data_IF_209778067567
#
_entry.id   IF_209778067567
#
_cell.length_a   1.000
_cell.length_b   1.000
_cell.length_c   1.000
_cell.angle_alpha   90.00
_cell.angle_beta   90.00
_cell.angle_gamma   90.00
#
_symmetry.space_group_name_H-M   'P 1'
#
loop_
_entity.id
_entity.type
_entity.pdbx_description
1 polymer ?
#
# COMPACT_ATOMS: atom_id res chain seq x y z
N UNK A 1 -8.46 12.60 11.29
CA UNK A 1 -7.14 11.50 11.48
C UNK A 1 -6.52 13.07 11.74
N UNK A 2 -5.73 12.51 13.28
CA UNK A 2 -4.20 13.30 13.33
C UNK A 2 -3.15 12.73 12.99
N UNK A 3 -2.04 13.70 12.33
CA UNK A 3 -0.60 13.39 12.10
C UNK A 3 -0.21 12.20 12.56
N UNK A 4 0.15 11.08 11.65
CA UNK A 4 0.75 9.93 12.41
C UNK A 4 -0.02 8.93 12.63
N UNK A 5 -1.27 9.06 12.26
CA UNK A 5 -2.25 8.14 13.05
C UNK A 5 -1.99 6.52 11.97
N UNK A 6 -2.13 5.33 12.54
CA UNK A 6 -1.98 4.42 11.36
C UNK A 6 -3.26 4.13 11.13
N UNK A 7 -3.87 4.26 9.66
CA UNK A 7 -5.12 4.19 8.73
C UNK A 7 -4.63 2.82 8.30
N UNK A 8 -3.54 2.22 7.72
CA UNK A 8 -3.60 1.16 6.74
C UNK A 8 -2.84 0.16 7.04
N UNK A 9 -2.57 -1.48 7.09
CA UNK A 9 -1.58 -2.18 7.48
C UNK A 9 -1.91 -3.20 6.21
N UNK A 10 -0.85 -3.28 5.50
CA UNK A 10 -0.78 -4.48 4.12
C UNK A 10 -0.32 -5.59 4.20
N UNK A 11 -0.64 -6.31 3.87
CA UNK A 11 -0.57 -7.79 3.70
C UNK A 11 0.03 -8.46 1.61
N UNK A 12 1.27 -8.23 1.73
CA UNK A 12 1.80 -9.00 0.32
C UNK A 12 1.25 -10.36 0.12
N UNK A 13 0.69 -10.72 -0.67
CA UNK A 13 -0.08 -12.20 -0.79
C UNK A 13 0.39 -12.57 -2.60
N UNK A 14 0.72 -13.99 -2.53
CA UNK A 14 0.64 -14.90 -3.78
C UNK A 14 -0.49 -14.37 -4.89
N UNK A 15 -1.74 -14.61 -3.88
CA UNK A 15 -2.90 -14.76 -5.00
C UNK A 15 -3.83 -14.09 -4.05
N UNK A 16 -4.55 -13.37 -4.12
CA UNK A 16 -5.41 -12.04 -3.85
C UNK A 16 -6.80 -12.72 -3.22
N UNK A 17 -7.42 -13.83 -4.48
CA UNK A 17 -8.73 -13.77 -4.34
C UNK A 17 -8.77 -15.51 -3.25
N UNK A 18 -7.65 -16.26 -3.49
CA UNK A 18 -7.64 -17.03 -2.73
C UNK A 18 -7.13 -16.69 -0.92
N UNK A 19 -6.17 -15.31 -1.03
CA UNK A 19 -5.92 -14.28 0.00
C UNK A 19 -7.70 -14.07 0.96
N UNK A 20 -8.47 -13.38 -0.20
CA UNK A 20 -9.82 -12.77 0.06
C UNK A 20 -10.68 -13.92 0.96
N UNK A 21 -10.51 -15.02 0.54
CA UNK A 21 -11.39 -16.30 0.46
C UNK A 21 -10.92 -16.87 1.67
N UNK A 22 -9.63 -16.90 2.22
CA UNK A 22 -8.86 -17.02 3.13
C UNK A 22 -9.35 -16.24 4.61
N UNK A 23 -9.36 -15.31 4.28
CA UNK A 23 -9.40 -14.08 5.44
C UNK A 23 -11.08 -14.14 5.79
N UNK A 24 -12.06 -14.60 4.66
CA UNK A 24 -13.09 -14.21 4.75
C UNK A 24 -14.21 -15.76 5.57
N UNK A 25 -13.48 -16.80 5.32
CA UNK A 25 -14.12 -17.87 5.19
C UNK A 25 -13.95 -18.69 6.65
N UNK A 26 -12.41 -17.88 7.13
CA UNK A 26 -11.60 -18.95 7.94
C UNK A 26 -11.57 -17.72 9.39
N UNK A 27 -11.36 -16.60 9.07
CA UNK A 27 -10.90 -15.61 10.19
C UNK A 27 -12.65 -14.50 10.23
N UNK A 28 -13.71 -14.47 9.43
CA UNK A 28 -14.65 -14.01 9.64
C UNK A 28 -14.26 -11.99 9.17
N UNK A 29 -13.11 -12.15 8.03
CA UNK A 29 -12.45 -10.31 7.92
C UNK A 29 -12.88 -10.89 6.14
N UNK A 30 -13.88 -9.43 6.20
CA UNK A 30 -14.16 -8.75 4.98
C UNK A 30 -15.39 -7.62 5.39
N UNK A 31 -16.58 -7.37 4.35
CA UNK A 31 -16.12 -7.39 2.87
C UNK A 31 -15.15 -6.93 2.34
N UNK A 32 -14.59 -7.59 0.92
CA UNK A 32 -13.43 -6.33 0.42
C UNK A 32 -14.02 -5.95 -0.82
N UNK A 33 -13.20 -4.72 -0.63
CA UNK A 33 -13.43 -3.64 -2.07
C UNK A 33 -12.27 -3.74 -3.02
N UNK A 34 -12.34 -4.18 -4.13
CA UNK A 34 -11.14 -4.96 -5.15
C UNK A 34 -10.88 -3.84 -6.01
N UNK A 35 -9.65 -3.65 -6.73
CA UNK A 35 -8.83 -2.20 -7.26
C UNK A 35 -7.93 -3.25 -7.56
N UNK A 36 -7.47 -2.70 -9.26
CA UNK A 36 -6.40 -2.88 -10.10
C UNK A 36 -5.73 -1.77 -10.14
N UNK A 37 -4.34 -1.41 -10.03
CA UNK A 37 -3.71 -0.13 -10.15
C UNK A 37 -2.68 -0.76 -11.19
N UNK A 38 -2.25 0.64 -11.94
CA UNK A 38 -1.26 1.00 -12.92
C UNK A 38 -1.12 1.74 -13.41
N UNK A 39 -0.63 1.93 -15.31
CA UNK A 39 -0.31 3.41 -15.86
C UNK A 39 -1.76 4.37 -15.77
N UNK A 40 -2.81 3.21 -16.05
CA UNK A 40 -3.86 3.90 -16.72
C UNK A 40 -4.79 5.01 -15.45
N UNK A 41 -4.76 4.37 -13.91
CA UNK A 41 -5.32 5.15 -12.84
C UNK A 41 -4.05 5.40 -11.92
N UNK A 42 -2.57 5.42 -12.02
CA UNK A 42 -1.51 5.87 -10.69
C UNK A 42 -0.85 6.64 -11.89
N UNK A 43 -0.81 8.05 -11.42
CA UNK A 43 -0.30 9.45 -11.50
C UNK A 43 0.96 9.39 -11.46
N UNK A 44 2.12 9.82 -11.65
CA UNK A 44 3.52 10.50 -11.03
C UNK A 44 4.28 9.33 -10.32
N UNK A 45 4.10 8.06 -10.74
CA UNK A 45 4.19 6.51 -10.23
C UNK A 45 5.92 6.66 -10.53
N UNK A 46 6.87 6.31 -9.53
CA UNK A 46 8.03 6.15 -9.31
C UNK A 46 8.81 5.09 -8.42
N UNK A 47 9.95 4.49 -8.67
CA UNK A 47 10.23 3.48 -7.93
C UNK A 47 11.65 3.55 -8.08
N UNK A 48 12.50 4.19 -6.94
CA UNK A 48 13.80 4.46 -6.80
C UNK A 48 14.15 5.52 -7.68
N UNK A 49 13.11 7.02 -7.57
CA UNK A 49 13.20 8.08 -8.57
C UNK A 49 13.12 7.82 -9.87
N UNK A 50 12.49 6.46 -10.33
CA UNK A 50 12.61 6.21 -11.76
C UNK A 50 11.41 6.22 -12.10
N UNK A 51 10.75 6.58 -12.93
CA UNK A 51 9.15 6.11 -13.48
C UNK A 51 8.95 4.54 -14.02
N UNK A 52 7.84 4.78 -13.23
CA UNK A 52 7.36 3.24 -13.04
C UNK A 52 6.10 3.08 -13.35
N UNK A 53 5.43 1.61 -14.20
CA UNK A 53 4.92 0.82 -14.76
C UNK A 53 3.77 -0.30 -14.15
N UNK A 54 4.56 -0.22 -13.15
CA UNK A 54 4.00 -2.08 -12.22
C UNK A 54 2.69 -1.59 -12.14
N UNK A 55 2.20 -2.47 -12.44
CA UNK A 55 0.45 -3.10 -12.12
C UNK A 55 0.20 -3.96 -11.14
N UNK A 56 -0.34 -3.60 -9.94
CA UNK A 56 -0.84 -4.59 -9.22
C UNK A 56 -2.15 -4.49 -8.57
N UNK A 57 -2.83 -5.75 -7.61
CA UNK A 57 -4.21 -5.60 -7.38
C UNK A 57 -3.85 -5.58 -6.39
N UNK A 58 -5.27 -4.66 -5.23
CA UNK A 58 -5.54 -4.89 -3.90
C UNK A 58 -6.96 -5.37 -3.57
N UNK A 59 -6.81 -5.58 -2.15
CA UNK A 59 -8.68 -6.11 -1.39
C UNK A 59 -8.44 -4.84 -0.60
N UNK A 60 -9.19 -4.34 -0.48
CA UNK A 60 -9.41 -3.38 1.21
C UNK A 60 -10.40 -3.51 1.96
N UNK A 61 -10.34 -3.70 3.26
CA UNK A 61 -11.66 -3.87 3.97
C UNK A 61 -11.76 -3.19 5.51
N UNK A 62 -12.01 -2.13 6.07
CA UNK A 62 -12.13 -1.31 7.45
C UNK A 62 -12.28 -2.00 8.41
N UNK A 63 -11.51 -2.59 9.52
CA UNK A 63 -11.72 -2.57 10.64
C UNK A 63 -11.44 -1.77 11.74
N UNK A 64 -12.46 -1.39 12.72
CA UNK A 64 -12.01 -0.50 13.67
C UNK A 64 -11.62 0.59 13.01
N UNK A 65 -11.75 1.39 12.17
CA UNK A 65 -11.18 2.36 11.29
C UNK A 65 -10.00 2.85 10.87
N UNK A 66 -9.15 1.16 10.51
CA UNK A 66 -8.11 1.36 10.16
C UNK A 66 -8.28 -0.08 8.51
N UNK A 67 -7.32 0.16 8.04
CA UNK A 67 -7.98 -0.33 6.51
C UNK A 67 -7.04 -1.31 6.34
N UNK A 68 -7.37 -2.89 6.44
CA UNK A 68 -6.58 -3.98 5.86
C UNK A 68 -6.64 -4.06 4.74
N UNK A 69 -5.05 -4.16 4.00
CA UNK A 69 -5.15 -4.15 2.63
C UNK A 69 -4.47 -5.59 2.15
N UNK A 70 -5.18 -6.98 1.44
CA UNK A 70 -4.42 -7.45 0.77
C UNK A 70 -3.94 -6.76 -0.32
N UNK A 71 -2.56 -7.03 -1.08
CA UNK A 71 -1.60 -6.48 -2.06
C UNK A 71 -1.08 -8.02 -3.27
N UNK A 72 -1.57 -7.89 -4.39
CA UNK A 72 -0.50 -9.01 -5.28
C UNK A 72 -0.32 -7.95 -6.26
N UNK A 73 1.28 -7.96 -6.52
CA UNK A 73 1.97 -7.47 -7.85
C UNK A 73 1.54 -8.55 -8.69
N UNK A 74 1.60 -7.90 -9.72
CA UNK A 74 1.16 -8.64 -11.01
C UNK A 74 1.93 -8.39 -12.15
N UNK A 75 2.55 -7.44 -12.66
CA UNK A 75 3.88 -7.21 -13.76
C UNK A 75 4.29 -5.72 -13.47
N UNK A 76 5.73 -5.99 -13.83
CA UNK A 76 6.60 -4.97 -13.96
C UNK A 76 6.98 -4.73 -12.46
N UNK A 77 8.34 -4.14 -12.47
CA UNK A 77 9.33 -4.42 -11.01
C UNK A 77 8.94 -3.41 -10.19
N UNK A 78 8.79 -3.31 -8.99
CA UNK A 78 8.07 -2.62 -7.65
C UNK A 78 9.11 -2.84 -6.01
N UNK A 79 8.45 -1.99 -5.46
CA UNK A 79 8.78 -2.34 -4.20
C UNK A 79 8.37 -3.80 -3.79
N UNK A 80 7.09 -3.93 -4.10
CA UNK A 80 6.54 -5.46 -3.76
C UNK A 80 7.53 -6.30 -4.07
N UNK A 81 8.09 -6.70 -5.12
CA UNK A 81 8.62 -7.53 -5.78
C UNK A 81 10.22 -7.56 -4.92
N UNK A 82 10.93 -6.47 -4.92
CA UNK A 82 11.92 -6.55 -4.27
C UNK A 82 11.60 -6.88 -2.81
N UNK A 83 10.47 -6.60 -2.39
CA UNK A 83 10.08 -7.24 -0.70
C UNK A 83 10.22 -8.32 -0.79
N UNK A 84 9.43 -9.28 -1.70
CA UNK A 84 9.08 -10.85 -1.79
C UNK A 84 10.64 -11.50 -2.34
N UNK A 85 11.05 -10.62 -2.65
CA UNK A 85 12.45 -11.67 -3.34
C UNK A 85 13.35 -11.89 -2.01
N UNK A 86 13.48 -10.76 -1.23
CA UNK A 86 14.06 -10.35 0.06
C UNK A 86 13.60 -11.43 1.59
N UNK A 87 11.76 -11.46 1.63
CA UNK A 87 11.21 -11.68 2.95
C UNK A 87 10.39 -12.82 2.25
N UNK A 88 10.08 -13.18 1.51
CA UNK A 88 8.59 -13.69 0.59
C UNK A 88 7.51 -13.40 1.11
N UNK A 89 6.20 -13.99 0.95
CA UNK A 89 5.27 -13.36 0.94
C UNK A 89 5.34 -12.98 2.59
N UNK A 90 3.88 -11.79 2.75
CA UNK A 90 4.03 -11.85 4.19
C UNK A 90 3.74 -9.78 4.20
N UNK A 91 3.44 -9.30 5.99
CA UNK A 91 2.97 -8.28 6.30
C UNK A 91 4.02 -7.13 5.88
N UNK A 92 3.52 -6.54 4.88
CA UNK A 92 4.65 -5.53 4.14
C UNK A 92 5.11 -4.06 4.67
N UNK A 93 3.86 -3.28 4.68
CA UNK A 93 3.57 -2.07 5.06
C UNK A 93 2.33 -1.65 6.37
N UNK A 94 2.69 -0.71 7.00
CA UNK A 94 1.90 0.13 7.59
C UNK A 94 1.77 1.87 7.26
N UNK A 95 0.86 2.22 6.79
CA UNK A 95 0.35 3.72 6.16
C UNK A 95 0.10 4.62 7.21
N UNK A 96 1.03 5.90 7.67
CA UNK A 96 0.55 7.04 8.46
C UNK A 96 -0.04 8.00 8.05
N UNK A 97 -0.97 8.09 8.34
CA UNK A 97 -1.82 9.22 7.80
C UNK A 97 -0.57 10.97 7.79
N UNK A 98 -0.98 11.60 7.06
CA UNK A 98 -0.80 13.07 6.88
C UNK A 98 -1.40 14.13 6.69
N UNK A 99 -1.56 15.26 6.80
CA UNK A 99 -3.02 16.01 5.80
C UNK A 99 -1.61 16.55 4.85
N UNK A 100 -0.70 17.02 5.30
CA UNK A 100 0.92 17.92 4.84
C UNK A 100 1.84 16.88 4.16
N UNK A 101 1.75 15.71 3.28
CA UNK A 101 2.68 15.16 3.03
C UNK A 101 4.25 15.21 3.07
N UNK A 102 4.14 16.63 1.84
CA UNK A 102 5.45 16.90 1.91
C UNK A 102 6.17 17.74 2.97
N UNK A 103 5.28 18.18 3.96
CA UNK A 103 6.23 18.71 4.86
C UNK A 103 6.43 17.50 5.62
N UNK A 104 5.63 16.09 5.69
CA UNK A 104 6.00 14.83 6.01
C UNK A 104 7.51 14.78 5.63
N UNK A 105 7.60 14.51 4.43
CA UNK A 105 8.56 13.89 3.50
C UNK A 105 9.49 14.66 4.11
N UNK A 106 9.65 15.91 4.13
CA UNK A 106 11.03 16.43 4.23
C UNK A 106 11.49 16.47 5.92
N UNK A 107 10.57 16.36 6.44
CA UNK A 107 11.22 15.44 7.86
C UNK A 107 11.76 14.63 7.95
N UNK A 108 10.84 13.24 7.34
CA UNK A 108 11.60 11.59 7.23
C UNK A 108 13.06 12.08 6.64
N UNK A 109 13.16 12.96 5.30
CA UNK A 109 14.45 12.59 4.73
C UNK A 109 15.59 13.40 5.29
N UNK A 110 14.73 14.80 6.36
CA UNK A 110 16.63 15.14 6.87
C UNK A 110 16.65 14.42 8.13
N UNK A 111 15.69 13.11 8.40
CA UNK A 111 15.97 12.00 9.23
C UNK A 111 17.23 10.69 8.39
N UNK A 112 17.37 10.74 7.27
CA UNK A 112 17.91 9.72 6.55
C UNK A 112 16.95 8.76 6.19
N UNK A 113 15.74 8.95 5.60
CA UNK A 113 14.60 8.15 5.24
C UNK A 113 14.08 8.88 4.01
N UNK A 114 14.94 8.19 2.55
CA UNK A 114 14.20 8.69 1.26
C UNK A 114 12.91 8.08 0.83
N UNK A 115 12.27 8.24 -0.28
CA UNK A 115 11.16 7.71 -0.94
C UNK A 115 11.94 6.49 -1.85
N UNK A 116 11.34 5.28 -1.59
CA UNK A 116 11.43 3.85 -2.75
C UNK A 116 10.44 3.93 -3.37
N UNK A 117 9.38 4.53 -3.27
CA UNK A 117 8.37 4.17 -4.20
C UNK A 117 7.33 4.86 -3.95
N UNK A 118 6.48 5.99 -4.70
CA UNK A 118 5.55 6.82 -4.45
C UNK A 118 4.83 6.55 -5.86
N UNK A 119 2.97 6.86 -5.49
CA UNK A 119 2.43 8.24 -6.93
C UNK A 119 1.28 8.37 -6.15
N UNK A 120 0.55 8.75 -7.24
CA UNK A 120 -1.28 9.36 -6.70
C UNK A 120 -1.97 8.48 -7.32
N UNK A 121 -2.94 7.66 -6.15
CA UNK A 121 -4.24 6.99 -6.84
C UNK A 121 -5.54 8.17 -6.53
N UNK A 122 -6.16 8.88 -7.71
CA UNK A 122 -7.64 10.03 -7.04
C UNK A 122 -7.28 11.01 -6.16
N UNK A 123 -7.14 11.55 -5.23
CA UNK A 123 -6.56 12.05 -4.62
C UNK A 123 -6.07 11.50 -3.49
N UNK A 124 -5.52 10.18 -3.22
CA UNK A 124 -4.69 10.05 -2.91
C UNK A 124 -3.20 9.96 -2.86
N UNK A 125 -2.45 10.12 -2.10
CA UNK A 125 -1.24 10.18 -2.13
C UNK A 125 -0.16 9.03 -1.38
N UNK A 126 0.70 8.28 -1.86
CA UNK A 126 1.13 7.30 -0.90
C UNK A 126 3.08 7.43 -1.60
N UNK A 127 3.53 7.31 -0.60
CA UNK A 127 4.89 7.34 -0.13
C UNK A 127 5.10 6.24 0.62
N UNK A 128 6.50 5.59 -0.15
CA UNK A 128 6.89 4.42 0.61
C UNK A 128 8.14 4.62 0.78
N UNK A 129 8.70 4.74 2.44
CA UNK A 129 9.82 5.42 2.58
C UNK A 129 10.98 4.24 3.08
N UNK A 130 11.91 4.47 2.86
CA UNK A 130 12.86 3.10 3.17
C UNK A 130 13.82 3.28 4.51
N UNK A 131 12.85 2.78 5.07
CA UNK A 131 12.65 1.90 6.52
C UNK A 131 13.24 0.45 6.52
N UNK A 132 12.88 -0.45 5.53
CA UNK A 132 12.89 -1.80 5.85
C UNK A 132 13.93 -2.42 6.46
N UNK A 133 15.59 -1.90 6.42
CA UNK A 133 16.32 -2.24 6.87
C UNK A 133 15.89 -2.07 8.77
N UNK A 134 15.66 -0.82 8.55
CA UNK A 134 15.64 -0.07 10.28
C UNK A 134 14.67 -1.03 11.27
N UNK A 135 13.54 -1.33 10.35
CA UNK A 135 12.51 -2.08 10.73
C UNK A 135 12.28 -3.34 10.94
N UNK A 136 13.45 -4.66 10.46
CA UNK A 136 13.31 -5.47 10.26
C UNK A 136 12.54 -5.98 9.58
N UNK A 137 12.21 -5.65 8.02
CA UNK A 137 11.10 -5.93 7.25
C UNK A 137 9.86 -5.01 7.45
N UNK A 138 9.73 -4.43 7.87
CA UNK A 138 8.17 -3.37 8.04
C UNK A 138 8.49 -2.20 7.29
N UNK A 139 7.54 -2.35 6.12
CA UNK A 139 7.64 -0.57 5.60
C UNK A 139 7.05 0.47 6.18
N UNK A 140 7.36 1.86 6.03
CA UNK A 140 6.22 3.03 6.66
C UNK A 140 6.00 3.39 5.14
N UNK A 141 4.87 3.68 5.25
CA UNK A 141 3.95 4.25 3.96
C UNK A 141 3.29 6.12 4.69
N UNK A 142 3.24 6.81 3.47
CA UNK A 142 2.84 8.19 4.18
C UNK A 142 1.59 8.17 3.30
N UNK A 143 0.93 8.65 3.40
CA UNK A 143 -0.05 9.11 2.45
C UNK A 143 -1.48 10.14 3.33
N UNK A 144 -2.20 10.81 2.60
CA UNK A 144 -3.14 11.65 2.78
C UNK A 144 -4.75 11.24 2.96
N UNK A 145 -4.71 9.45 2.88
CA UNK A 145 -6.07 9.45 2.89
C UNK A 145 -7.37 9.95 2.27
N UNK A 146 -6.47 10.29 1.05
CA UNK A 146 -7.55 10.50 -0.41
C UNK A 146 -9.13 9.67 -0.63
N UNK A 147 -9.36 10.57 -1.79
CA UNK A 147 -10.83 9.82 -2.02
C UNK A 147 -10.12 9.42 -3.06
N UNK A 148 -10.26 8.32 -3.36
CA UNK A 148 -10.40 7.37 -4.54
C UNK A 148 -11.55 6.74 -5.15
N UNK A 149 -11.12 6.21 -6.20
CA UNK A 149 -12.29 5.73 -7.48
C UNK A 149 -13.25 4.51 -6.76
N UNK A 150 -14.46 4.36 -7.04
CA UNK A 150 -15.20 3.06 -6.80
C UNK A 150 -14.62 1.66 -6.75
N UNK A 151 -14.62 0.81 -6.07
CA UNK A 151 -14.33 -0.62 -6.71
C UNK A 151 -14.69 -1.26 -7.57
N UNK A 152 -13.63 -1.77 -8.39
CA UNK A 152 -13.72 -2.55 -10.02
C UNK A 152 -15.10 -3.95 -9.40
N UNK A 153 -14.93 -4.36 -8.16
CA UNK A 153 -15.79 -5.55 -7.29
C UNK A 153 -15.99 -5.54 -5.51
N UNK A 154 -17.03 -6.36 -5.45
CA UNK A 154 -16.47 -6.94 -3.68
C UNK A 154 -16.68 -8.13 -3.70
N UNK A 155 -15.70 -8.66 -2.66
CA UNK A 155 -16.06 -10.15 -2.33
C UNK A 155 -16.26 -10.11 -0.60
N UNK A 156 -17.20 -11.12 -0.29
CA UNK A 156 -18.26 -11.53 -1.08
C UNK A 156 -18.79 -10.94 -1.93
N UNK A 157 -19.57 -11.54 -3.27
CA UNK A 157 -20.68 -10.36 -3.93
C UNK A 157 -21.87 -9.76 -3.30
#
# INVERSE_FOLDING_TARGET
>A
MKDGDIIQIAHLVQDLDAAMKHYTEVFDIGPWDVYTYGPHNVKNSLYRGKPAEHIYQIAVCWINGVQMELMQPVSGYSIYDEYIEKHGYGLHHMKLYFADCETALARYKARGYDVVQSGNIGDDVFYYLDTEEQFQGAVIEIGNAGAIPEPERRYPA
#
